data_IF_601045797231
#
_entry.id   IF_601045797231
#
_cell.length_a   1.000
_cell.length_b   1.000
_cell.length_c   1.000
_cell.angle_alpha   90.00
_cell.angle_beta   90.00
_cell.angle_gamma   90.00
#
_symmetry.space_group_name_H-M   'P 1'
#
loop_
_entity.id
_entity.type
_entity.pdbx_description
1 polymer ?
#
# COMPACT_ATOMS: atom_id res chain seq x y z
N UNK A 1 6.76 -3.92 -8.62
CA UNK A 1 5.43 -4.73 -7.75
C UNK A 1 4.45 -4.00 -7.99
N UNK A 2 4.29 -2.88 -7.55
CA UNK A 2 3.15 -2.16 -7.34
C UNK A 2 2.16 -2.19 -8.22
N UNK A 3 2.33 -2.63 -9.47
CA UNK A 3 1.40 -2.35 -10.84
C UNK A 3 1.11 -3.65 -11.25
N UNK A 4 1.51 -4.98 -9.98
CA UNK A 4 0.75 -6.01 -10.37
C UNK A 4 0.33 -6.14 -8.71
N UNK A 5 0.57 -5.79 -7.92
CA UNK A 5 0.20 -6.49 -6.63
C UNK A 5 -1.09 -5.95 -6.25
N UNK A 6 -2.00 -5.12 -6.54
CA UNK A 6 -3.59 -5.06 -6.53
C UNK A 6 -4.02 -6.25 -7.57
N UNK A 7 -3.91 -6.89 -8.78
CA UNK A 7 -4.41 -7.61 -8.96
C UNK A 7 -4.18 -8.94 -8.77
N UNK A 8 -3.02 -9.26 -8.20
CA UNK A 8 -2.53 -10.64 -7.55
C UNK A 8 -3.21 -11.01 -6.11
N UNK A 9 -4.00 -9.21 -5.70
CA UNK A 9 -4.37 -9.67 -4.35
C UNK A 9 -6.17 -9.33 -4.16
N UNK A 10 -6.79 -8.74 -5.64
CA UNK A 10 -8.22 -8.33 -6.12
C UNK A 10 -9.14 -10.04 -5.74
N UNK A 11 -10.13 -9.95 -5.58
CA UNK A 11 -10.67 -11.23 -4.81
C UNK A 11 -11.33 -11.74 -6.50
N UNK A 12 -11.98 -11.38 -7.34
CA UNK A 12 -12.30 -11.59 -8.57
C UNK A 12 -11.39 -11.89 -9.64
N UNK A 13 -9.83 -11.50 -9.31
CA UNK A 13 -8.67 -11.53 -10.45
C UNK A 13 -8.12 -13.11 -10.05
N UNK A 14 -8.11 -14.49 -10.50
CA UNK A 14 -7.76 -15.78 -10.40
C UNK A 14 -6.46 -16.13 -10.91
N UNK A 15 -6.27 -14.96 -11.75
CA UNK A 15 -4.48 -15.79 -12.58
C UNK A 15 -3.66 -14.07 -13.12
N UNK A 16 -2.83 -13.82 -12.59
CA UNK A 16 -1.86 -12.66 -13.72
C UNK A 16 -0.89 -13.23 -14.01
N UNK A 17 -0.76 -13.12 -15.51
CA UNK A 17 -0.15 -13.38 -16.55
C UNK A 17 1.01 -12.51 -16.89
N UNK A 18 1.96 -12.33 -16.49
CA UNK A 18 3.22 -11.03 -16.63
C UNK A 18 3.47 -11.76 -18.12
N UNK A 19 3.92 -10.55 -18.52
CA UNK A 19 4.76 -10.33 -19.92
C UNK A 19 5.83 -9.02 -19.86
N UNK A 20 7.43 -10.08 -19.97
CA UNK A 20 8.48 -9.37 -19.44
C UNK A 20 9.13 -9.36 -20.86
N UNK A 21 10.03 -8.05 -21.07
CA UNK A 21 11.66 -8.20 -21.65
C UNK A 21 12.20 -9.24 -21.25
N UNK A 22 12.92 -9.94 -21.84
CA UNK A 22 13.93 -11.39 -21.38
C UNK A 22 15.18 -10.80 -20.79
N UNK A 23 15.70 -9.57 -21.25
CA UNK A 23 17.06 -8.78 -20.81
C UNK A 23 16.83 -8.01 -19.24
N UNK A 24 15.23 -8.26 -18.78
CA UNK A 24 14.85 -7.64 -17.54
C UNK A 24 14.49 -8.69 -16.62
N UNK A 25 15.05 -9.96 -17.28
CA UNK A 25 14.75 -11.35 -15.94
C UNK A 25 14.75 -10.96 -14.42
N UNK A 26 15.96 -10.90 -14.30
CA UNK A 26 16.22 -10.89 -12.86
C UNK A 26 15.89 -9.86 -11.95
N UNK A 27 15.89 -8.38 -12.28
CA UNK A 27 15.48 -7.47 -11.85
C UNK A 27 13.33 -7.68 -11.56
N UNK A 28 13.37 -8.22 -12.55
CA UNK A 28 11.93 -8.61 -12.69
C UNK A 28 10.99 -9.49 -11.46
N UNK A 29 12.06 -11.06 -11.28
CA UNK A 29 11.89 -11.53 -10.42
C UNK A 29 12.53 -10.59 -9.07
N UNK A 30 13.11 -10.24 -8.78
CA UNK A 30 13.89 -9.69 -7.48
C UNK A 30 12.84 -8.56 -7.11
N UNK A 31 11.89 -8.02 -7.79
CA UNK A 31 10.63 -6.95 -7.97
C UNK A 31 10.05 -7.57 -7.23
N UNK A 32 9.11 -8.69 -8.10
CA UNK A 32 7.80 -9.51 -7.81
C UNK A 32 8.07 -10.45 -7.08
N UNK A 33 9.18 -11.03 -6.54
CA UNK A 33 9.42 -12.55 -5.50
C UNK A 33 8.14 -12.85 -4.44
N UNK A 34 8.10 -12.18 -4.00
CA UNK A 34 6.83 -11.91 -2.83
C UNK A 34 5.41 -12.33 -3.23
N UNK A 35 4.84 -11.92 -4.59
CA UNK A 35 3.67 -12.10 -5.36
C UNK A 35 3.48 -13.26 -5.91
N UNK A 36 2.00 -14.08 -5.73
CA UNK A 36 1.48 -15.04 -6.72
C UNK A 36 1.52 -14.32 -8.63
N UNK A 37 1.84 -15.43 -9.16
CA UNK A 37 1.52 -14.96 -10.54
C UNK A 37 1.61 -16.30 -11.02
N UNK A 38 0.99 -16.43 -12.86
CA UNK A 38 1.79 -17.24 -13.75
C UNK A 38 2.76 -17.66 -14.56
N UNK A 39 3.52 -18.51 -14.72
CA UNK A 39 5.22 -18.58 -15.10
C UNK A 39 5.25 -16.85 -16.19
N UNK A 40 6.18 -16.27 -16.17
CA UNK A 40 6.65 -15.18 -17.00
C UNK A 40 6.66 -15.61 -18.55
N UNK A 41 5.94 -14.76 -19.34
CA UNK A 41 6.72 -15.15 -20.86
C UNK A 41 6.82 -13.88 -21.05
N UNK A 42 7.85 -13.97 -22.64
CA UNK A 42 8.45 -13.20 -23.24
C UNK A 42 7.93 -11.91 -24.32
N UNK A 43 8.04 -10.76 -24.00
CA UNK A 43 7.15 -9.80 -24.60
C UNK A 43 7.55 -10.27 -26.68
N UNK A 44 7.15 -9.16 -27.05
CA UNK A 44 7.16 -9.26 -28.43
C UNK A 44 8.67 -7.96 -28.66
N UNK A 45 8.51 -7.73 -30.22
CA UNK A 45 9.33 -6.56 -30.81
C UNK A 45 8.08 -4.88 -30.32
N UNK A 46 6.62 -5.07 -30.42
CA UNK A 46 6.11 -3.97 -30.12
C UNK A 46 5.14 -4.19 -28.38
N UNK A 47 4.47 -3.82 -28.27
CA UNK A 47 3.20 -3.37 -26.92
C UNK A 47 1.64 -4.69 -27.65
N UNK A 48 1.82 -4.63 -28.56
CA UNK A 48 0.88 -5.16 -29.46
C UNK A 48 1.40 -6.87 -29.21
N UNK A 49 2.29 -6.82 -29.74
CA UNK A 49 3.26 -8.63 -30.12
C UNK A 49 3.12 -8.98 -28.39
N UNK A 50 3.77 -8.08 -27.43
CA UNK A 50 3.69 -8.29 -25.83
C UNK A 50 2.63 -9.17 -25.44
N UNK A 51 1.28 -8.13 -25.73
CA UNK A 51 -0.15 -8.44 -25.29
C UNK A 51 -0.49 -9.72 -25.81
N UNK A 52 -0.58 -9.84 -27.11
CA UNK A 52 -0.76 -11.01 -27.80
C UNK A 52 0.31 -12.57 -27.29
N UNK A 53 1.11 -12.32 -26.63
CA UNK A 53 1.93 -13.38 -25.99
C UNK A 53 1.39 -14.14 -24.95
N UNK A 54 0.87 -12.63 -23.73
CA UNK A 54 0.28 -12.85 -22.65
C UNK A 54 -1.17 -13.25 -22.70
N UNK A 55 -2.04 -13.14 -23.94
CA UNK A 55 -3.37 -13.61 -24.00
C UNK A 55 -3.26 -15.28 -24.51
N UNK A 56 -2.09 -14.95 -25.38
CA UNK A 56 -1.59 -16.82 -26.13
C UNK A 56 -1.22 -17.97 -24.50
N UNK A 57 -0.67 -17.18 -24.08
CA UNK A 57 -0.28 -17.84 -22.78
C UNK A 57 -1.70 -18.07 -21.93
N UNK A 58 -2.61 -17.52 -21.66
CA UNK A 58 -3.70 -17.27 -21.08
C UNK A 58 -5.04 -18.62 -22.27
N UNK A 59 -4.48 -19.47 -23.37
CA UNK A 59 -5.61 -19.84 -23.76
C UNK A 59 -5.99 -21.16 -23.42
N UNK A 60 -5.02 -21.71 -22.47
CA UNK A 60 -5.77 -22.72 -22.29
C UNK A 60 -6.26 -23.26 -20.93
N UNK A 61 -6.62 -21.60 -20.07
CA UNK A 61 -7.00 -21.57 -18.89
C UNK A 61 -8.55 -21.18 -19.60
N UNK A 62 -8.36 -20.28 -20.53
CA UNK A 62 -9.80 -19.87 -21.06
C UNK A 62 -10.52 -18.95 -20.30
N UNK A 63 -10.31 -17.91 -19.62
CA UNK A 63 -11.06 -17.10 -18.84
C UNK A 63 -12.29 -16.18 -19.52
N UNK A 64 -12.80 -16.01 -18.55
CA UNK A 64 -14.28 -15.35 -18.97
C UNK A 64 -13.89 -13.98 -19.67
N UNK A 65 -13.10 -13.13 -18.57
CA UNK A 65 -13.05 -11.80 -18.78
C UNK A 65 -11.24 -11.78 -18.63
N UNK A 66 -10.63 -10.91 -19.42
CA UNK A 66 -8.85 -10.53 -19.47
C UNK A 66 -8.90 -9.02 -19.30
N UNK A 67 -8.40 -8.84 -18.26
CA UNK A 67 -7.63 -7.39 -17.87
C UNK A 67 -6.34 -7.27 -18.57
N UNK A 68 -5.86 -6.21 -19.40
CA UNK A 68 -4.70 -6.08 -20.40
C UNK A 68 -4.19 -4.50 -19.38
N UNK A 69 -3.47 -4.42 -18.82
CA UNK A 69 -2.74 -3.56 -18.12
C UNK A 69 -1.40 -2.77 -18.04
N UNK A 70 -1.03 -1.80 -18.15
CA UNK A 70 0.36 -1.66 -19.03
C UNK A 70 1.27 -0.94 -17.23
N UNK A 71 2.11 -2.16 -16.99
CA UNK A 71 3.08 -2.27 -15.90
C UNK A 71 3.52 -0.31 -15.35
N UNK A 72 3.58 0.31 -16.77
CA UNK A 72 4.31 2.19 -16.10
C UNK A 72 2.57 2.69 -15.25
N UNK A 73 1.66 1.79 -15.26
CA UNK A 73 0.06 2.24 -14.29
C UNK A 73 0.37 2.49 -13.29
N UNK A 74 1.39 2.15 -12.49
CA UNK A 74 1.69 1.65 -10.91
C UNK A 74 0.63 1.94 -9.73
N UNK A 75 -0.17 2.47 -10.18
CA UNK A 75 -1.19 3.12 -9.01
C UNK A 75 -2.84 2.47 -9.72
N UNK A 76 -3.12 1.56 -9.98
CA UNK A 76 -4.12 1.52 -10.00
C UNK A 76 -5.17 0.76 -9.17
N UNK A 77 -6.25 0.88 -8.45
CA UNK A 77 -6.75 0.61 -7.47
C UNK A 77 -7.83 -0.70 -7.26
N UNK A 78 -8.00 -1.14 -6.87
CA UNK A 78 -8.94 -2.25 -6.58
C UNK A 78 -10.51 -1.68 -7.23
N UNK A 79 -10.85 -0.52 -7.21
CA UNK A 79 -11.98 -0.12 -7.32
C UNK A 79 -12.33 -0.03 -8.75
N UNK A 80 -10.92 0.48 -9.92
CA UNK A 80 -10.52 0.84 -10.84
C UNK A 80 -10.85 -0.80 -11.67
N UNK A 81 -10.25 -1.68 -10.79
CA UNK A 81 -10.31 -3.15 -11.47
C UNK A 81 -11.59 -3.65 -11.25
N UNK A 82 -12.56 -3.81 -10.60
CA UNK A 82 -13.98 -4.05 -10.04
C UNK A 82 -14.42 -3.67 -11.69
N UNK A 83 -14.20 -2.41 -11.33
CA UNK A 83 -15.52 -1.39 -12.38
C UNK A 83 -15.30 -1.76 -14.03
N UNK A 84 -13.68 -2.14 -13.82
CA UNK A 84 -13.50 -2.81 -15.59
C UNK A 84 -13.92 -4.13 -15.80
N UNK A 85 -13.60 -5.31 -14.14
CA UNK A 85 -14.45 -6.61 -14.68
C UNK A 85 -16.35 -5.88 -14.82
N UNK A 86 -16.75 -5.79 -14.03
CA UNK A 86 -18.33 -5.05 -14.02
C UNK A 86 -18.67 -5.03 -15.69
N UNK A 87 -18.10 -3.47 -16.04
CA UNK A 87 -18.28 -3.16 -17.33
C UNK A 87 -17.91 -3.99 -18.62
N UNK A 88 -16.73 -5.00 -18.08
CA UNK A 88 -16.53 -5.98 -19.46
C UNK A 88 -17.80 -7.19 -19.70
N UNK A 89 -17.88 -7.51 -17.80
CA UNK A 89 -19.15 -8.97 -18.13
C UNK A 89 -20.59 -7.99 -18.72
N UNK A 90 -20.95 -6.60 -18.67
CA UNK A 90 -21.84 -6.21 -19.02
C UNK A 90 -21.85 -5.73 -20.63
N UNK A 91 -20.74 -5.25 -21.08
CA UNK A 91 -20.62 -5.02 -22.17
C UNK A 91 -19.76 -5.96 -23.59
N UNK A 92 -19.05 -6.89 -22.91
CA UNK A 92 -17.71 -7.72 -23.67
C UNK A 92 -16.83 -6.77 -23.86
N UNK A 93 -16.40 -5.09 -23.96
CA UNK A 93 -14.92 -4.79 -23.96
C UNK A 93 -15.63 -3.29 -23.20
N UNK A 94 -14.63 -2.90 -22.32
CA UNK A 94 -14.75 -1.55 -21.53
C UNK A 94 -13.11 -1.14 -21.63
N UNK A 95 -13.29 0.34 -21.26
CA UNK A 95 -12.01 0.57 -21.08
C UNK A 95 -12.22 1.83 -19.62
N UNK A 96 -10.93 2.08 -19.44
CA UNK A 96 -10.97 3.33 -17.99
C UNK A 96 -10.94 4.66 -18.67
N UNK A 97 -11.33 5.61 -18.44
CA UNK A 97 -11.68 7.07 -19.03
C UNK A 97 -11.52 8.43 -17.97
N UNK A 98 -10.91 9.13 -18.57
CA UNK A 98 -10.58 10.61 -17.39
C UNK A 98 -10.66 11.25 -18.63
N UNK A 99 -11.91 12.53 -17.84
CA UNK A 99 -11.78 13.73 -18.77
C UNK A 99 -10.55 14.32 -19.00
N UNK A 100 -10.73 14.65 -20.57
CA UNK A 100 -9.28 15.80 -20.93
C UNK A 100 -9.60 17.18 -20.38
N UNK A 101 -8.56 17.45 -19.35
CA UNK A 101 -8.44 19.18 -18.50
C UNK A 101 -8.14 20.05 -19.76
N UNK A 102 -7.11 20.14 -20.26
CA UNK A 102 -6.15 20.39 -21.05
C UNK A 102 -6.85 20.57 -22.27
N UNK A 103 -6.58 21.87 -23.32
CA UNK A 103 -7.14 22.05 -24.51
C UNK A 103 -6.68 21.32 -25.43
N UNK A 104 -7.02 20.53 -26.02
CA UNK A 104 -6.09 19.95 -27.02
C UNK A 104 -6.35 20.76 -28.41
N UNK A 105 -4.91 20.50 -29.54
CA UNK A 105 -5.10 21.02 -30.26
C UNK A 105 -4.64 19.99 -31.92
N UNK A 106 -5.20 19.85 -32.51
CA UNK A 106 -4.99 18.89 -33.86
C UNK A 106 -3.97 19.66 -34.57
N UNK A 107 -2.54 19.27 -34.74
CA UNK A 107 -1.69 20.09 -35.55
C UNK A 107 -1.36 19.28 -37.17
N UNK A 108 -1.16 19.73 -38.11
CA UNK A 108 -0.13 19.18 -39.51
C UNK A 108 1.43 18.89 -38.93
N UNK A 109 1.79 18.52 -40.27
CA UNK A 109 3.01 18.25 -39.87
C UNK A 109 3.70 19.39 -40.14
N UNK A 110 3.69 20.38 -40.06
CA UNK A 110 4.80 21.90 -40.04
C UNK A 110 4.28 22.46 -38.41
N UNK A 111 3.51 21.59 -38.00
CA UNK A 111 2.93 22.55 -36.45
C UNK A 111 1.92 23.36 -36.06
N UNK A 112 1.30 23.29 -37.21
CA UNK A 112 -0.46 24.76 -37.45
C UNK A 112 -1.12 23.90 -37.04
N UNK A 113 -1.89 24.71 -36.16
CA UNK A 113 -3.17 23.81 -35.65
C UNK A 113 -4.24 24.18 -36.82
N UNK A 114 -4.61 23.04 -36.59
CA UNK A 114 -5.53 22.61 -38.01
C UNK A 114 -7.10 22.44 -36.97
N UNK A 115 -7.59 22.06 -36.00
CA UNK A 115 -8.96 21.98 -34.88
C UNK A 115 -8.42 22.19 -33.71
N UNK A 116 -9.85 22.61 -33.01
CA UNK A 116 -9.68 22.44 -31.68
C UNK A 116 -11.23 21.69 -31.17
N UNK A 117 -10.98 20.40 -30.88
CA UNK A 117 -11.81 19.28 -30.69
C UNK A 117 -12.29 19.97 -29.63
N UNK A 118 -13.99 19.39 -29.92
CA UNK A 118 -14.43 19.96 -27.94
C UNK A 118 -14.25 18.82 -26.88
N UNK A 119 -13.83 19.46 -25.91
CA UNK A 119 -13.34 18.67 -24.56
C UNK A 119 -14.05 18.09 -24.25
N UNK A 120 -15.43 18.11 -23.86
CA UNK A 120 -16.50 17.78 -23.74
C UNK A 120 -16.58 15.87 -23.63
N UNK A 121 -16.49 16.36 -25.36
CA UNK A 121 -16.38 14.49 -25.80
C UNK A 121 -14.76 14.04 -25.91
N UNK A 122 -13.78 14.60 -25.08
CA UNK A 122 -12.74 14.25 -24.87
C UNK A 122 -12.22 13.44 -23.56
N UNK A 123 -11.77 12.24 -23.97
CA UNK A 123 -11.33 11.47 -23.02
C UNK A 123 -9.75 11.08 -23.02
N UNK A 124 -9.39 10.56 -21.89
CA UNK A 124 -7.72 10.28 -21.52
C UNK A 124 -8.18 8.41 -21.28
N UNK A 125 -7.80 7.69 -22.11
CA UNK A 125 -7.74 6.16 -21.63
C UNK A 125 -6.66 5.88 -21.27
N UNK A 126 -7.33 4.93 -20.56
CA UNK A 126 -6.46 4.14 -18.98
C UNK A 126 -6.47 2.56 -19.70
N UNK A 127 -6.01 2.16 -18.58
CA UNK A 127 -6.06 0.60 -18.56
C UNK A 127 -6.45 0.17 -16.64
N UNK A 128 -6.34 -0.70 -16.71
CA UNK A 128 -6.91 -1.99 -17.18
C UNK A 128 -7.76 -2.03 -18.31
N UNK A 129 -7.51 -2.17 -19.49
CA UNK A 129 -8.38 -2.23 -20.72
C UNK A 129 -9.01 -3.88 -20.77
N UNK A 130 -10.56 -4.24 -20.44
CA UNK A 130 -10.78 -5.47 -19.93
C UNK A 130 -11.91 -5.89 -20.90
N UNK A 131 -11.69 -6.99 -22.08
CA UNK A 131 -12.40 -7.33 -22.98
C UNK A 131 -12.93 -9.20 -22.02
N UNK A 132 -14.18 -9.22 -22.71
CA UNK A 132 -14.08 -10.95 -23.38
C UNK A 132 -12.61 -11.78 -24.03
N UNK A 133 -12.38 -12.63 -23.48
CA UNK A 133 -11.41 -13.19 -23.57
C UNK A 133 -10.95 -13.97 -25.00
N UNK A 134 -12.09 -14.73 -25.67
CA UNK A 134 -12.20 -15.11 -26.54
C UNK A 134 -12.08 -13.95 -27.93
N UNK A 135 -12.70 -12.84 -27.41
CA UNK A 135 -12.86 -12.05 -29.03
C UNK A 135 -11.93 -11.09 -28.81
N UNK A 136 -11.07 -10.77 -27.63
CA UNK A 136 -9.60 -9.83 -27.83
C UNK A 136 -8.90 -10.49 -28.28
N UNK A 137 -8.46 -12.11 -28.03
CA UNK A 137 -7.53 -12.98 -28.65
C UNK A 137 -7.74 -13.04 -29.87
N UNK A 138 -8.91 -13.56 -30.79
CA UNK A 138 -9.10 -13.69 -31.84
C UNK A 138 -8.78 -12.50 -32.71
N UNK A 139 -9.33 -10.98 -32.04
CA UNK A 139 -8.85 -10.07 -32.45
C UNK A 139 -7.40 -9.67 -32.74
N UNK A 140 -6.99 -10.04 -31.71
CA UNK A 140 -5.25 -10.16 -32.07
C UNK A 140 -4.29 -10.95 -33.14
N UNK A 141 -5.00 -12.21 -32.75
CA UNK A 141 -4.17 -13.59 -33.73
C UNK A 141 -5.06 -12.82 -35.04
N UNK A 142 -5.79 -12.45 -35.12
CA UNK A 142 -6.65 -11.63 -36.59
C UNK A 142 -5.26 -10.35 -37.00
N UNK A 143 -5.08 -9.69 -36.11
CA UNK A 143 -4.32 -8.59 -36.55
C UNK A 143 -2.67 -8.78 -36.80
N UNK A 144 -2.54 -9.78 -36.33
CA UNK A 144 -0.90 -10.39 -36.94
C UNK A 144 -0.91 -11.36 -38.07
N UNK A 145 -2.24 -11.92 -38.63
CA UNK A 145 -2.47 -13.04 -39.59
C UNK A 145 -2.43 -11.65 -40.70
N UNK A 146 -2.73 -10.95 -40.66
CA UNK A 146 -3.23 -8.94 -41.72
C UNK A 146 -1.69 -8.77 -41.69
N UNK A 147 -1.00 -8.92 -40.87
CA UNK A 147 0.50 -7.68 -40.85
C UNK A 147 0.11 -6.51 -40.23
N UNK A 148 -0.65 -6.65 -39.14
CA UNK A 148 -1.05 -4.84 -38.30
C UNK A 148 -0.50 -5.47 -36.89
N UNK A 149 0.48 -4.20 -36.79
CA UNK A 149 1.23 -4.27 -35.58
C UNK A 149 0.91 -2.63 -35.27
N UNK A 150 0.29 -1.78 -36.00
CA UNK A 150 -0.15 -0.50 -35.99
C UNK A 150 -0.95 0.54 -34.66
N UNK A 151 -1.56 -0.54 -34.13
CA UNK A 151 -2.14 0.05 -33.00
C UNK A 151 -1.55 0.67 -31.60
N UNK A 152 -2.66 1.28 -31.09
CA UNK A 152 -1.59 2.45 -30.07
C UNK A 152 -2.39 1.59 -28.56
N UNK A 153 -3.64 0.84 -29.10
CA UNK A 153 -3.75 0.19 -27.51
C UNK A 153 -4.72 -1.21 -28.14
N UNK A 154 -5.68 -2.18 -27.21
CA UNK A 154 -6.31 -3.09 -27.27
C UNK A 154 -7.76 -2.46 -27.54
N UNK A 155 -8.02 -1.44 -26.84
CA UNK A 155 -9.00 -1.14 -27.32
C UNK A 155 -9.28 -0.51 -28.96
N UNK A 156 -8.32 -0.05 -30.01
CA UNK A 156 -8.23 0.22 -31.22
C UNK A 156 -7.94 -0.74 -31.79
N UNK A 157 -7.83 -2.24 -31.35
CA UNK A 157 -7.71 -3.65 -32.38
C UNK A 157 -9.12 -3.82 -31.79
N UNK A 158 -10.14 -3.65 -30.85
CA UNK A 158 -10.98 -4.18 -30.57
C UNK A 158 -12.59 -3.48 -31.88
N UNK A 159 -12.40 -2.05 -31.33
CA UNK A 159 -13.09 -1.43 -32.36
C UNK A 159 -12.56 -1.88 -33.80
N UNK A 160 -11.28 -2.10 -34.45
CA UNK A 160 -10.78 -2.48 -35.94
C UNK A 160 -11.31 -4.03 -36.59
N UNK A 161 -11.55 -4.90 -35.24
CA UNK A 161 -12.35 -5.99 -35.19
C UNK A 161 -13.92 -6.15 -35.43
N UNK A 162 -14.35 -4.82 -35.32
CA UNK A 162 -15.75 -4.47 -35.05
C UNK A 162 -16.32 -4.56 -33.71
N UNK A 163 -15.71 -5.04 -32.57
CA UNK A 163 -16.83 -4.69 -31.45
C UNK A 163 -16.82 -3.33 -30.85
N UNK A 164 -17.74 -3.26 -30.22
CA UNK A 164 -18.05 -2.19 -29.66
C UNK A 164 -17.09 -1.78 -28.18
N UNK A 165 -16.57 -0.78 -27.93
CA UNK A 165 -15.47 -0.53 -26.68
C UNK A 165 -16.54 0.48 -25.84
N UNK A 166 -17.23 0.08 -25.38
CA UNK A 166 -17.89 1.07 -23.52
C UNK A 166 -16.62 1.58 -22.97
N UNK A 167 -16.86 2.39 -21.96
CA UNK A 167 -16.13 3.11 -21.23
C UNK A 167 -16.90 3.41 -20.01
N UNK A 168 -15.56 3.31 -18.89
CA UNK A 168 -16.39 3.34 -17.57
C UNK A 168 -14.86 4.43 -16.81
N UNK A 169 -15.75 5.21 -15.53
CA UNK A 169 -15.10 6.02 -14.60
C UNK A 169 -13.45 5.17 -14.29
N UNK A 170 -12.32 5.63 -14.85
CA UNK A 170 -11.39 5.73 -14.57
C UNK A 170 -10.60 6.47 -13.04
N UNK A 171 -9.41 6.56 -13.08
CA UNK A 171 -9.07 7.05 -11.60
C UNK A 171 -7.96 8.12 -12.10
N UNK A 172 -7.80 9.83 -11.89
CA UNK A 172 -7.02 10.51 -12.08
C UNK A 172 -5.35 10.00 -11.39
N UNK A 173 -5.40 9.44 -10.53
CA UNK A 173 -4.00 8.86 -9.85
C UNK A 173 -3.03 7.41 -10.74
N UNK A 174 -4.16 6.95 -11.83
CA UNK A 174 -3.63 5.70 -12.58
C UNK A 174 -3.24 6.05 -13.71
N UNK A 175 -2.35 7.39 -13.65
CA UNK A 175 -1.11 7.81 -14.32
C UNK A 175 -0.49 7.07 -15.13
N UNK A 176 0.06 6.96 -16.31
CA UNK A 176 0.84 6.28 -16.89
C UNK A 176 2.87 7.11 -16.62
N UNK A 177 3.26 6.49 -15.78
CA UNK A 177 4.98 7.06 -15.53
C UNK A 177 5.92 6.55 -16.54
N UNK A 178 6.40 7.32 -17.78
CA UNK A 178 7.00 7.56 -18.96
C UNK A 178 8.35 8.59 -18.91
N UNK A 179 8.21 9.53 -17.79
CA UNK A 179 8.98 10.77 -17.84
C UNK A 179 9.66 10.37 -16.65
N UNK A 180 11.32 10.67 -16.89
CA UNK A 180 11.55 11.14 -14.91
C UNK A 180 11.00 11.45 -14.20
N UNK A 181 10.47 12.93 -14.91
CA UNK A 181 9.56 13.87 -14.47
C UNK A 181 8.33 13.47 -13.76
N UNK A 182 7.85 12.22 -14.28
CA UNK A 182 6.45 11.83 -13.53
C UNK A 182 6.89 11.12 -12.46
N UNK A 183 7.96 10.33 -12.22
CA UNK A 183 8.72 9.54 -11.23
C UNK A 183 8.52 10.17 -10.03
N UNK A 184 9.40 11.34 -10.33
CA UNK A 184 9.47 12.49 -9.48
C UNK A 184 8.38 13.01 -8.76
N UNK A 185 7.61 13.36 -9.69
CA UNK A 185 6.26 13.96 -9.21
C UNK A 185 5.49 12.88 -8.29
N UNK A 186 5.51 11.55 -8.79
CA UNK A 186 4.97 10.88 -7.73
C UNK A 186 5.68 9.95 -6.75
N UNK A 187 7.15 10.46 -6.68
CA UNK A 187 7.53 10.41 -5.43
C UNK A 187 7.39 11.51 -4.25
N UNK A 188 7.31 12.38 -4.75
CA UNK A 188 6.85 13.94 -4.05
C UNK A 188 5.40 13.53 -3.44
N UNK A 189 4.37 12.78 -4.64
CA UNK A 189 3.26 12.58 -3.46
C UNK A 189 3.11 11.58 -2.72
N UNK A 190 4.22 10.64 -2.75
CA UNK A 190 3.79 9.60 -1.99
C UNK A 190 5.00 9.66 -0.70
N UNK A 191 5.45 10.93 -0.67
CA UNK A 191 6.69 11.59 0.24
C UNK A 191 5.73 12.05 1.18
N UNK A 192 4.41 12.91 0.34
CA UNK A 192 3.46 14.05 0.98
C UNK A 192 2.61 13.09 1.55
N UNK A 193 2.30 12.04 1.50
CA UNK A 193 0.84 10.99 2.07
C UNK A 193 2.03 9.86 3.11
N UNK A 194 3.22 10.19 3.38
CA UNK A 194 3.58 9.70 4.86
C UNK A 194 3.54 10.66 5.83
N UNK A 195 2.98 11.97 5.32
CA UNK A 195 2.52 12.60 6.52
C UNK A 195 3.65 12.77 7.81
N UNK A 196 3.83 13.54 8.82
CA UNK A 196 4.23 14.20 9.56
C UNK A 196 5.02 13.13 10.86
N UNK A 197 5.83 12.86 10.12
CA UNK A 197 7.07 11.38 10.90
C UNK A 197 7.64 11.71 11.97
N UNK A 198 7.05 11.24 12.98
CA UNK A 198 7.69 11.82 14.62
C UNK A 198 8.44 10.51 15.36
N UNK A 199 9.61 11.29 15.96
CA UNK A 199 10.28 10.01 16.19
C UNK A 199 10.29 10.75 18.34
N UNK A 200 9.84 9.74 19.10
CA UNK A 200 9.71 10.07 20.49
C UNK A 200 10.77 9.37 21.87
N UNK A 201 11.63 10.03 22.38
CA UNK A 201 12.48 8.86 23.37
C UNK A 201 12.06 9.08 24.90
N UNK A 202 11.74 8.45 25.61
CA UNK A 202 11.54 8.66 27.13
C UNK A 202 12.38 7.48 28.32
N UNK A 203 12.12 8.07 29.14
CA UNK A 203 13.33 7.58 30.49
C UNK A 203 12.65 7.56 31.81
N UNK A 204 12.38 6.38 32.43
CA UNK A 204 12.28 6.42 33.43
C UNK A 204 13.15 5.65 34.21
N UNK A 205 13.07 5.61 35.69
CA UNK A 205 14.04 5.05 36.95
C UNK A 205 13.50 5.03 38.22
N UNK A 206 13.07 4.51 38.84
CA UNK A 206 12.57 4.53 39.97
C UNK A 206 13.52 3.42 41.34
N UNK A 207 13.25 4.13 42.24
CA UNK A 207 13.87 3.14 43.40
C UNK A 207 13.15 2.20 43.92
N UNK A 208 13.98 1.25 44.55
CA UNK A 208 13.77 0.16 45.11
C UNK A 208 13.25 0.38 46.28
N UNK A 209 12.28 -0.60 46.90
CA UNK A 209 11.17 -0.84 48.05
C UNK A 209 11.73 -2.19 48.61
N UNK A 210 10.90 -1.88 49.61
CA UNK A 210 10.30 -3.40 50.01
C UNK A 210 8.98 -4.19 49.38
N UNK A 211 8.87 -5.23 48.74
CA UNK A 211 7.76 -5.84 47.60
C UNK A 211 8.33 -7.16 47.81
N UNK A 212 7.39 -7.51 46.76
CA UNK A 212 7.70 -8.89 46.11
C UNK A 212 7.55 -9.71 44.59
N UNK A 213 7.28 -8.29 43.93
CA UNK A 213 7.58 -8.23 42.37
C UNK A 213 7.89 -6.93 41.94
N UNK A 214 8.18 -6.94 40.60
CA UNK A 214 8.00 -5.44 40.18
C UNK A 214 6.88 -5.90 39.04
N UNK A 215 6.52 -4.62 38.67
CA UNK A 215 5.83 -4.15 37.07
C UNK A 215 6.48 -4.23 35.88
N UNK A 216 6.77 -4.88 35.18
CA UNK A 216 7.64 -3.88 33.75
C UNK A 216 7.32 -4.76 32.98
N UNK A 217 6.73 -3.53 31.71
CA UNK A 217 6.01 -3.53 30.79
C UNK A 217 4.58 -4.44 31.10
N UNK A 218 3.82 -3.87 31.60
CA UNK A 218 2.86 -4.55 32.06
C UNK A 218 2.67 -6.20 32.45
N UNK A 219 4.08 -6.96 32.68
CA UNK A 219 3.97 -8.28 33.57
C UNK A 219 4.51 -7.95 34.71
N UNK A 220 3.70 -9.18 35.84
CA UNK A 220 3.75 -8.97 36.97
C UNK A 220 5.71 -9.62 36.81
N UNK A 221 6.42 -9.28 37.00
CA UNK A 221 7.37 -10.30 37.49
C UNK A 221 8.05 -10.49 39.13
N UNK A 222 8.04 -11.75 39.74
CA UNK A 222 8.46 -12.05 40.99
C UNK A 222 10.18 -11.48 41.45
N UNK A 223 10.11 -10.77 42.30
CA UNK A 223 11.49 -10.18 42.95
C UNK A 223 11.35 -9.88 44.49
N UNK A 224 12.53 -9.99 44.72
CA UNK A 224 12.47 -9.53 46.26
C UNK A 224 12.14 -8.25 46.62
N UNK A 225 11.87 -7.04 46.03
CA UNK A 225 11.67 -6.01 46.35
C UNK A 225 10.68 -5.47 45.55
N UNK A 226 10.31 -3.59 45.35
CA UNK A 226 9.50 -3.20 44.75
C UNK A 226 9.66 -2.55 44.12
N UNK A 227 8.87 -1.57 43.41
CA UNK A 227 9.01 -0.05 42.97
C UNK A 227 8.65 1.11 44.00
N UNK A 228 9.45 2.08 44.38
CA UNK A 228 9.09 3.38 44.97
C UNK A 228 7.88 4.39 44.08
N UNK A 229 6.71 4.22 43.84
CA UNK A 229 5.91 4.90 42.86
C UNK A 229 4.85 4.98 43.22
N UNK A 230 4.45 6.47 43.04
CA UNK A 230 2.91 6.95 43.15
C UNK A 230 1.81 5.47 42.40
N UNK A 231 2.40 5.01 41.52
CA UNK A 231 1.01 4.24 40.67
C UNK A 231 1.54 2.59 40.39
N UNK A 232 1.21 1.12 39.92
CA UNK A 232 2.43 0.34 40.00
C UNK A 232 4.22 0.07 39.34
N UNK A 233 4.09 1.41 39.06
CA UNK A 233 5.76 1.65 39.25
C UNK A 233 6.72 1.08 37.93
N UNK A 234 5.54 0.78 36.73
CA UNK A 234 5.82 0.07 35.76
C UNK A 234 7.13 1.06 34.82
N UNK A 235 8.48 1.03 35.06
CA UNK A 235 9.27 2.14 34.64
C UNK A 235 9.40 1.84 32.99
N UNK A 236 8.63 0.45 32.08
CA UNK A 236 9.11 0.22 30.86
C UNK A 236 7.90 1.12 30.55
N UNK A 237 6.55 0.70 31.08
CA UNK A 237 5.59 1.49 30.38
C UNK A 237 5.70 2.62 30.51
N UNK A 238 5.82 3.32 31.76
CA UNK A 238 5.74 5.11 32.10
C UNK A 238 7.03 5.66 30.26
N UNK A 239 8.07 4.93 30.37
CA UNK A 239 9.40 5.50 29.25
C UNK A 239 8.37 5.40 28.20
N UNK A 240 7.76 4.53 27.75
CA UNK A 240 6.90 4.46 26.61
C UNK A 240 5.56 5.80 26.94
N UNK A 241 5.33 5.70 27.71
CA UNK A 241 4.03 7.16 28.00
C UNK A 241 5.12 8.12 27.89
N UNK A 242 6.05 8.39 28.81
CA UNK A 242 6.80 9.76 27.97
C UNK A 242 7.43 10.31 26.41
N UNK A 243 7.65 9.08 25.63
CA UNK A 243 8.07 8.82 24.45
C UNK A 243 6.96 9.41 23.31
N UNK A 244 6.11 8.98 23.96
CA UNK A 244 4.85 9.15 22.91
C UNK A 244 3.98 10.87 22.82
N UNK A 245 3.70 11.55 24.10
CA UNK A 245 3.64 12.76 24.60
C UNK A 245 4.72 13.68 23.93
N UNK A 246 5.61 13.27 24.20
CA UNK A 246 7.30 13.82 23.60
C UNK A 246 6.76 14.13 22.09
N UNK A 247 6.80 13.06 21.36
CA UNK A 247 6.78 13.03 19.95
C UNK A 247 5.62 13.96 19.10
N UNK A 248 4.59 14.09 20.49
CA UNK A 248 3.43 14.84 19.88
C UNK A 248 3.69 16.41 20.49
N UNK A 249 4.76 17.03 20.77
CA UNK A 249 4.95 18.09 21.70
C UNK A 249 4.19 18.43 22.52
N UNK A 250 3.61 17.68 23.43
CA UNK A 250 2.51 17.80 24.21
C UNK A 250 2.78 17.23 25.33
N UNK A 251 4.32 17.38 26.45
CA UNK A 251 4.45 17.20 27.28
C UNK A 251 5.19 15.93 27.69
N UNK A 252 4.66 15.68 29.12
CA UNK A 252 5.42 14.31 29.89
C UNK A 252 4.29 13.16 30.78
N UNK A 253 4.55 12.35 31.05
CA UNK A 253 3.26 11.69 31.99
C UNK A 253 3.29 12.52 33.30
N UNK A 254 3.65 13.08 34.01
CA UNK A 254 3.43 14.38 34.58
C UNK A 254 2.78 15.03 34.38
N UNK A 255 2.51 16.07 33.72
CA UNK A 255 1.74 16.62 33.07
C UNK A 255 0.23 15.94 32.79
N UNK A 256 0.07 14.88 32.33
CA UNK A 256 -0.97 14.42 32.00
C UNK A 256 -1.86 13.33 32.78
N UNK A 257 -0.81 12.94 34.11
CA UNK A 257 -1.35 12.24 35.24
C UNK A 257 -0.50 12.81 36.60
N UNK A 258 -1.27 13.87 37.13
CA UNK A 258 0.03 14.32 38.07
C UNK A 258 0.02 13.95 39.28
N UNK A 259 1.65 13.35 40.22
CA UNK A 259 1.27 12.56 41.09
C UNK A 259 0.36 12.84 42.24
N UNK A 260 0.16 14.76 42.12
CA UNK A 260 -0.63 15.42 43.30
C UNK A 260 -2.00 15.01 43.25
N UNK A 261 -2.53 13.86 42.01
CA UNK A 261 -3.79 13.96 42.02
C UNK A 261 -4.00 12.16 42.50
N UNK A 262 -5.07 12.20 43.64
CA UNK A 262 -4.46 10.86 44.65
C UNK A 262 -5.64 9.69 43.55
N UNK A 263 -6.43 10.05 42.24
CA UNK A 263 -6.87 9.13 42.10
C UNK A 263 -5.86 8.40 40.87
N UNK A 264 -4.58 8.86 40.74
CA UNK A 264 -3.59 7.90 40.53
C UNK A 264 -2.67 7.11 40.97
N UNK A 265 -3.00 7.16 42.53
CA UNK A 265 -2.29 6.66 43.75
C UNK A 265 -2.61 4.67 43.13
N UNK A 266 -1.53 4.11 42.94
CA UNK A 266 -2.01 2.79 42.78
C UNK A 266 -2.33 2.01 41.59
N UNK A 267 -2.42 3.62 40.48
CA UNK A 267 -3.35 3.50 39.13
C UNK A 267 -2.31 2.25 38.50
N UNK A 268 -2.49 1.03 37.39
CA UNK A 268 -2.04 0.37 36.19
C UNK A 268 -1.77 1.46 35.50
N UNK A 269 0.09 1.01 34.85
CA UNK A 269 0.23 2.09 34.15
C UNK A 269 -0.25 1.87 32.38
N UNK A 270 -0.81 0.38 32.78
CA UNK A 270 -1.18 0.47 31.24
C UNK A 270 -2.52 1.10 30.60
N UNK A 271 -3.24 1.88 31.63
CA UNK A 271 -4.02 3.23 31.31
C UNK A 271 -3.50 4.37 30.74
N UNK A 272 -2.35 4.59 31.36
CA UNK A 272 -1.21 5.67 30.89
C UNK A 272 -1.04 5.75 29.59
N UNK A 273 -0.49 4.17 28.87
CA UNK A 273 -0.05 3.90 27.78
C UNK A 273 -1.66 3.72 26.48
N UNK A 274 -2.32 3.39 27.37
CA UNK A 274 -3.70 3.66 26.55
C UNK A 274 -3.98 4.87 26.24
N UNK A 275 -4.07 5.91 27.29
CA UNK A 275 -4.33 7.45 27.15
C UNK A 275 -3.59 7.72 26.33
N UNK A 276 -2.09 7.38 26.32
CA UNK A 276 -0.82 8.03 24.73
C UNK A 276 -0.95 7.57 24.08
N UNK A 277 -2.02 6.57 23.55
CA UNK A 277 -2.26 6.05 22.09
C UNK A 277 -3.23 6.56 21.67
N UNK A 278 -4.42 6.90 22.20
CA UNK A 278 -5.13 7.80 22.49
C UNK A 278 -5.16 9.44 21.34
N UNK A 279 -3.96 9.70 22.61
CA UNK A 279 -3.84 11.16 21.74
C UNK A 279 -3.08 11.17 20.27
N UNK A 280 -2.40 9.73 20.01
CA UNK A 280 -1.85 9.84 19.04
C UNK A 280 -3.01 9.47 17.45
N UNK A 281 -3.80 8.80 18.31
CA UNK A 281 -5.14 8.27 17.47
C UNK A 281 -6.06 9.78 16.89
N UNK A 282 -5.85 10.51 18.33
CA UNK A 282 -7.20 11.93 18.07
C UNK A 282 -6.79 13.03 17.15
N UNK A 283 -5.31 13.00 16.73
CA UNK A 283 -4.49 13.97 16.07
C UNK A 283 -4.57 13.01 14.34
N UNK A 284 -5.17 12.30 14.07
CA UNK A 284 -5.07 10.89 13.03
C UNK A 284 -3.78 10.70 12.82
N UNK A 285 -2.66 10.59 13.63
CA UNK A 285 -1.39 9.78 13.44
C UNK A 285 -1.94 8.27 13.91
N UNK A 286 -0.85 7.57 13.76
CA UNK A 286 -0.44 5.66 14.19
C UNK A 286 0.77 5.78 14.64
N UNK A 287 0.88 5.10 15.31
CA UNK A 287 2.08 4.68 15.84
C UNK A 287 2.76 3.41 14.98
N UNK A 288 3.91 3.45 14.43
CA UNK A 288 4.75 2.68 13.50
C UNK A 288 5.65 1.71 14.52
N UNK A 289 6.10 1.92 15.18
CA UNK A 289 6.96 0.74 16.24
C UNK A 289 7.37 1.32 16.83
N UNK A 290 7.56 0.55 18.50
CA UNK A 290 7.70 0.75 19.89
C UNK A 290 8.96 0.13 20.05
N UNK A 291 9.92 0.32 20.57
CA UNK A 291 11.11 -0.44 21.30
C UNK A 291 11.26 0.41 22.94
N UNK A 292 11.71 -0.76 23.53
CA UNK A 292 11.83 -0.43 25.08
C UNK A 292 13.32 -0.93 25.78
N UNK A 293 14.13 -0.54 25.96
CA UNK A 293 15.81 -0.94 26.52
C UNK A 293 15.43 -1.05 28.16
N UNK A 294 15.77 -1.90 28.62
CA UNK A 294 16.12 -1.77 30.30
C UNK A 294 17.45 -2.07 30.39
N UNK A 295 17.73 -1.48 31.46
CA UNK A 295 19.01 -2.01 31.86
C UNK A 295 18.92 -1.94 33.28
N UNK A 296 19.43 -3.23 34.25
CA UNK A 296 19.25 -3.60 34.87
C UNK A 296 20.06 -4.99 35.19
N UNK A 297 20.61 -5.25 36.28
CA UNK A 297 21.43 -6.49 36.94
C UNK A 297 20.15 -7.74 37.10
N UNK A 298 19.38 -7.46 37.73
CA UNK A 298 17.92 -8.22 38.26
C UNK A 298 17.07 -7.66 38.10
N UNK A 299 15.76 -8.42 37.41
CA UNK A 299 15.85 -9.48 37.00
C UNK A 299 16.53 -9.42 35.63
N UNK A 300 16.35 -11.08 34.87
CA UNK A 300 16.91 -11.15 34.08
C UNK A 300 15.47 -11.10 32.92
N UNK A 301 16.11 -9.86 32.23
CA UNK A 301 14.53 -9.33 31.53
C UNK A 301 14.42 -10.78 30.41
N UNK A 302 15.38 -11.00 29.25
CA UNK A 302 15.28 -12.21 28.03
C UNK A 302 14.35 -13.62 28.03
N UNK A 303 14.28 -14.09 29.09
CA UNK A 303 13.05 -14.59 29.69
C UNK A 303 11.28 -14.29 29.48
N UNK A 304 11.74 -13.31 29.63
CA UNK A 304 10.52 -12.36 30.05
C UNK A 304 9.55 -11.73 28.64
N UNK A 305 10.96 -11.43 27.61
CA UNK A 305 10.43 -10.70 26.67
C UNK A 305 9.55 -10.72 25.89
N UNK A 306 9.12 -12.26 25.45
CA UNK A 306 8.22 -12.48 24.51
C UNK A 306 6.59 -12.02 25.13
N UNK A 307 6.25 -12.48 26.43
CA UNK A 307 5.21 -11.88 27.21
C UNK A 307 5.53 -10.00 27.55
N UNK A 308 6.66 -9.81 27.62
CA UNK A 308 6.00 -7.99 27.71
C UNK A 308 5.68 -7.41 26.65
N UNK A 309 6.43 -7.67 25.09
CA UNK A 309 6.11 -7.81 23.83
C UNK A 309 4.72 -8.01 23.59
N UNK A 310 4.32 -9.11 23.99
CA UNK A 310 2.80 -9.12 23.92
C UNK A 310 1.60 -8.83 24.23
N UNK A 311 2.04 -7.47 25.55
CA UNK A 311 1.38 -6.93 26.53
C UNK A 311 1.55 -5.78 25.86
N UNK A 312 2.64 -4.86 25.52
CA UNK A 312 2.61 -3.96 24.91
C UNK A 312 1.97 -4.22 23.80
N UNK A 313 1.73 -5.10 22.60
CA UNK A 313 1.04 -4.96 21.48
C UNK A 313 -0.37 -5.24 22.22
N UNK A 314 -0.85 -5.38 23.06
CA UNK A 314 -2.40 -5.52 23.30
C UNK A 314 -2.56 -4.45 24.11
N UNK A 315 -2.03 -3.64 24.55
CA UNK A 315 -2.80 -2.20 25.23
C UNK A 315 -2.54 -1.31 24.47
N UNK A 316 -1.59 -1.40 22.67
CA UNK A 316 -1.38 -0.62 22.31
C UNK A 316 -2.05 -0.70 20.85
N UNK A 317 -2.79 -1.95 20.65
CA UNK A 317 -3.11 -2.56 19.04
C UNK A 317 -2.04 -2.65 18.27
N UNK A 318 -1.09 -2.70 18.26
CA UNK A 318 0.14 -3.13 17.49
C UNK A 318 0.03 -4.19 17.32
N UNK A 319 0.66 -4.93 16.23
CA UNK A 319 1.07 -5.95 16.29
C UNK A 319 2.50 -6.10 16.81
N UNK A 320 2.77 -7.53 17.64
CA UNK A 320 3.94 -7.88 18.60
C UNK A 320 4.88 -7.64 17.49
N UNK A 321 4.87 -8.25 16.15
CA UNK A 321 6.57 -7.85 14.84
C UNK A 321 6.83 -6.12 15.30
N UNK A 322 6.14 -6.01 15.59
CA UNK A 322 6.42 -4.06 15.65
C UNK A 322 6.78 -3.39 17.38
N UNK A 323 6.85 -4.33 18.23
CA UNK A 323 7.20 -3.97 19.68
C UNK A 323 8.66 -4.71 19.67
N UNK A 324 9.59 -4.34 20.28
CA UNK A 324 10.74 -4.79 20.80
C UNK A 324 11.02 -4.33 21.90
N UNK A 325 11.85 -5.72 23.23
CA UNK A 325 11.89 -5.23 24.64
C UNK A 325 13.69 -5.84 24.71
#
# INVERSE_FOLDING_TARGET
>A
SRAMEPFCTHPDVFAVQPVRNPDDADIFDQAVSHLKYQTPVNGGATRQASVRAGLEALASEAPDIVLIHDAARAFVTDKVISRAIDAALITGAAIPVVPATDTIKVVDATGAIQATPDRANLRIAQTPQAFRFDTILDAHRRAAREGRDDFTDDAAIAEWAGLTVATFEGDAANMKLTTPEDFAREEARLGAMLGDIRTGTGYDVHALTDGDHLMLCGVPVPFNRGFLAHSDGDVGLHAIVDAIPGALADGDIGSHFPPSDPKWKGAASDQFLKHAVGLVHQRGGRIAHLEVTMICEAPKIGPLRDAMRAKIAEITGLPQSRVAV
#
